data_IF_606795813734
#
_entry.id   IF_606795813734
#
_cell.length_a   1.000
_cell.length_b   1.000
_cell.length_c   1.000
_cell.angle_alpha   90.00
_cell.angle_beta   90.00
_cell.angle_gamma   90.00
#
_symmetry.space_group_name_H-M   'P 1'
#
loop_
_entity.id
_entity.type
_entity.pdbx_description
1 polymer ?
#
# COMPACT_ATOMS: atom_id res chain seq x y z
N UNK A 1 -25.28 52.79 -6.18
CA UNK A 1 -24.72 51.79 -7.23
C UNK A 1 -23.91 51.19 -6.21
N UNK A 2 -24.02 49.52 -5.41
CA UNK A 2 -23.36 49.17 -4.84
C UNK A 2 -22.85 48.06 -5.76
N UNK A 3 -21.41 48.05 -5.21
CA UNK A 3 -20.76 46.86 -6.15
C UNK A 3 -20.87 46.10 -4.89
N UNK A 4 -21.35 44.90 -5.40
CA UNK A 4 -21.20 43.94 -3.89
C UNK A 4 -19.95 42.91 -5.07
N UNK A 5 -18.84 42.94 -4.25
CA UNK A 5 -17.48 42.26 -4.06
C UNK A 5 -17.83 40.96 -3.51
N UNK A 6 -18.19 40.17 -4.80
CA UNK A 6 -18.05 38.51 -4.81
C UNK A 6 -16.73 38.03 -4.43
N UNK A 7 -16.34 37.66 -2.80
CA UNK A 7 -14.86 37.11 -2.67
C UNK A 7 -15.40 35.89 -3.00
N UNK A 8 -14.69 35.31 -4.02
CA UNK A 8 -14.23 33.97 -4.17
C UNK A 8 -13.81 33.63 -3.08
N UNK A 9 -14.47 32.53 -1.97
CA UNK A 9 -13.99 31.87 -1.25
C UNK A 9 -12.76 30.77 -1.80
N UNK A 10 -11.39 30.82 -1.29
CA UNK A 10 -10.53 29.68 -1.56
C UNK A 10 -11.52 28.44 -0.96
N UNK A 11 -11.84 27.46 -2.10
CA UNK A 11 -12.69 26.18 -1.00
C UNK A 11 -11.35 25.38 -0.19
N UNK A 12 -11.56 25.74 0.78
CA UNK A 12 -10.48 25.20 1.61
C UNK A 12 -10.62 22.98 1.39
N UNK A 13 -9.30 22.59 0.96
CA UNK A 13 -8.94 21.57 1.16
C UNK A 13 -9.57 20.26 2.28
N UNK A 14 -10.81 20.02 2.34
CA UNK A 14 -11.04 19.75 3.74
C UNK A 14 -10.62 17.81 4.00
N UNK A 15 -9.44 17.46 4.19
CA UNK A 15 -9.79 16.19 4.45
C UNK A 15 -9.57 15.63 5.78
N UNK A 16 -10.62 14.27 5.90
CA UNK A 16 -10.88 13.71 6.87
C UNK A 16 -10.57 12.18 6.64
N UNK A 17 -10.50 11.27 8.06
CA UNK A 17 -10.30 10.20 8.64
C UNK A 17 -11.83 9.00 8.00
N UNK A 18 -11.08 8.34 7.81
CA UNK A 18 -12.57 7.11 6.94
C UNK A 18 -12.89 6.32 8.53
N UNK A 19 -14.21 6.24 8.64
CA UNK A 19 -14.17 5.53 10.03
C UNK A 19 -14.05 3.94 10.00
N UNK A 20 -13.91 3.90 11.04
CA UNK A 20 -13.40 2.41 11.43
C UNK A 20 -14.97 1.42 11.84
N UNK A 21 -14.36 0.48 11.16
CA UNK A 21 -15.88 -0.72 10.99
C UNK A 21 -15.47 -1.81 12.18
N UNK A 22 -16.87 -1.34 13.28
CA UNK A 22 -17.21 -2.02 14.44
C UNK A 22 -16.91 -3.14 14.28
N UNK A 23 -15.92 -3.95 14.36
CA UNK A 23 -15.89 -5.73 13.86
C UNK A 23 -14.62 -6.19 15.39
N UNK A 24 -15.27 -7.14 15.74
CA UNK A 24 -14.53 -7.63 17.01
C UNK A 24 -14.66 -9.43 16.37
N UNK A 25 -14.05 -10.24 17.41
CA UNK A 25 -13.12 -11.20 17.00
C UNK A 25 -14.60 -12.17 17.35
N UNK A 26 -14.19 -13.19 16.63
CA UNK A 26 -15.63 -14.11 16.46
C UNK A 26 -16.67 -13.74 15.67
N UNK A 27 -16.70 -12.15 14.55
CA UNK A 27 -16.96 -11.31 13.67
C UNK A 27 -16.77 -12.72 12.18
N UNK A 28 -17.83 -12.62 11.37
CA UNK A 28 -17.85 -13.04 9.81
C UNK A 28 -17.78 -11.47 9.27
N UNK A 29 -17.17 -11.42 7.94
CA UNK A 29 -16.97 -10.49 7.01
C UNK A 29 -16.52 -11.27 6.08
N UNK A 30 -17.51 -10.77 5.05
CA UNK A 30 -17.67 -10.62 3.41
C UNK A 30 -16.48 -9.73 2.92
N UNK A 31 -15.39 -10.40 1.71
CA UNK A 31 -14.89 -8.92 0.96
C UNK A 31 -15.46 -9.38 -0.83
N UNK A 32 -15.33 -8.20 -1.03
CA UNK A 32 -15.44 -8.55 -2.71
C UNK A 32 -14.36 -8.60 -3.36
N UNK A 33 -13.80 -9.31 -3.99
CA UNK A 33 -12.30 -9.73 -4.67
C UNK A 33 -12.11 -9.21 -6.22
N UNK A 34 -11.43 -9.13 -6.43
CA UNK A 34 -11.00 -8.86 -7.55
C UNK A 34 -9.40 -8.89 -7.86
N UNK A 35 -9.05 -9.75 -8.98
CA UNK A 35 -7.93 -9.78 -9.60
C UNK A 35 -7.46 -9.53 -10.94
N UNK A 36 -6.98 -7.76 -10.83
CA UNK A 36 -6.50 -6.79 -11.65
C UNK A 36 -5.37 -7.25 -12.18
N UNK A 37 -5.25 -7.44 -13.72
CA UNK A 37 -4.06 -8.21 -14.20
C UNK A 37 -3.33 -7.09 -15.14
N UNK A 38 -2.10 -7.78 -15.35
CA UNK A 38 -0.99 -7.37 -16.52
C UNK A 38 -0.52 -7.93 -16.95
N UNK A 39 -0.75 -8.08 -18.27
CA UNK A 39 -0.55 -9.45 -19.22
C UNK A 39 0.96 -9.18 -19.20
N UNK A 40 1.75 -8.58 -19.01
CA UNK A 40 3.25 -8.51 -19.07
C UNK A 40 4.23 -8.97 -17.95
N UNK A 41 3.34 -9.30 -16.78
CA UNK A 41 3.79 -9.58 -15.28
C UNK A 41 3.27 -10.94 -15.02
N UNK A 42 4.46 -11.49 -14.56
CA UNK A 42 3.94 -13.07 -13.71
C UNK A 42 2.46 -13.09 -12.71
N UNK A 43 1.84 -13.81 -13.33
CA UNK A 43 0.77 -13.98 -12.03
C UNK A 43 0.40 -15.36 -11.63
N UNK A 44 -0.34 -15.34 -10.49
CA UNK A 44 -0.31 -16.52 -10.38
C UNK A 44 -1.98 -16.83 -11.00
N UNK A 45 -2.13 -18.55 -11.20
CA UNK A 45 -3.06 -19.10 -11.54
C UNK A 45 -4.27 -19.37 -11.17
N UNK A 46 -5.79 -19.66 -11.22
CA UNK A 46 -6.65 -19.12 -10.46
C UNK A 46 -6.46 -20.76 -9.26
N UNK A 47 -5.59 -21.79 -9.45
CA UNK A 47 -5.60 -22.69 -8.23
C UNK A 47 -4.25 -21.63 -7.00
N UNK A 48 -3.58 -21.06 -7.34
CA UNK A 48 -2.58 -20.51 -6.98
C UNK A 48 -3.71 -19.48 -5.79
N UNK A 49 -4.42 -18.28 -6.76
CA UNK A 49 -5.05 -17.49 -6.16
C UNK A 49 -5.81 -18.50 -5.21
N UNK A 50 -6.86 -19.44 -5.12
CA UNK A 50 -7.44 -19.76 -4.16
C UNK A 50 -6.84 -20.13 -2.95
N UNK A 51 -5.31 -20.92 -3.32
CA UNK A 51 -4.31 -21.01 -2.25
C UNK A 51 -4.00 -19.33 -1.12
N UNK A 52 -3.47 -18.31 -2.25
CA UNK A 52 -3.78 -17.18 -1.35
C UNK A 52 -4.70 -16.53 -0.50
N UNK A 53 -5.64 -16.57 -1.13
CA UNK A 53 -7.30 -16.26 -0.13
C UNK A 53 -7.21 -17.32 0.74
N UNK A 54 -6.98 -18.94 1.02
CA UNK A 54 -7.15 -19.76 1.55
C UNK A 54 -6.08 -19.11 3.05
N UNK A 55 -4.63 -19.26 2.85
CA UNK A 55 -3.96 -18.75 3.53
C UNK A 55 -4.51 -17.08 4.09
N UNK A 56 -4.70 -16.66 3.79
CA UNK A 56 -5.09 -15.83 4.05
C UNK A 56 -6.45 -15.21 5.11
N UNK A 57 -7.43 -16.10 4.63
CA UNK A 57 -8.46 -16.88 6.36
C UNK A 57 -8.01 -17.16 6.97
N UNK A 58 -7.16 -18.26 6.68
CA UNK A 58 -6.21 -18.71 8.37
C UNK A 58 -5.54 -18.34 9.09
N UNK A 59 -4.71 -17.22 8.66
CA UNK A 59 -3.65 -16.01 9.20
C UNK A 59 -4.84 -15.11 9.88
N UNK A 60 -6.12 -14.59 8.83
CA UNK A 60 -6.78 -13.60 9.72
C UNK A 60 -7.70 -14.13 10.71
N UNK A 61 -7.81 -15.13 10.52
CA UNK A 61 -8.94 -16.06 11.60
C UNK A 61 -7.90 -16.58 12.72
N UNK A 62 -6.47 -16.37 12.65
CA UNK A 62 -5.55 -16.76 13.73
C UNK A 62 -4.91 -15.54 14.61
N UNK A 63 -4.83 -14.61 13.78
CA UNK A 63 -4.03 -13.49 14.41
C UNK A 63 -5.19 -11.97 14.68
N UNK A 64 -6.66 -12.14 14.52
CA UNK A 64 -7.30 -11.25 14.63
C UNK A 64 -8.74 -12.07 15.13
N UNK A 65 -8.60 -12.96 15.00
CA UNK A 65 -9.79 -14.16 15.28
C UNK A 65 -11.53 -13.76 14.67
N UNK A 66 -10.54 -13.51 13.44
CA UNK A 66 -12.12 -13.24 12.24
C UNK A 66 -12.24 -13.66 11.27
N UNK A 67 -13.78 -14.07 10.70
CA UNK A 67 -13.65 -15.14 9.33
C UNK A 67 -13.98 -14.39 8.24
N UNK A 68 -12.58 -14.30 7.49
CA UNK A 68 -13.17 -13.72 6.36
C UNK A 68 -13.72 -15.02 5.31
N UNK A 69 -14.63 -14.26 4.69
CA UNK A 69 -14.87 -15.12 3.55
C UNK A 69 -14.85 -13.81 2.26
N UNK A 70 -13.87 -14.55 0.95
CA UNK A 70 -13.93 -13.63 -0.40
C UNK A 70 -14.78 -14.17 -1.11
N UNK A 71 -15.42 -13.30 -1.80
CA UNK A 71 -16.12 -13.44 -2.64
C UNK A 71 -15.54 -14.24 -3.96
N UNK A 72 -16.68 -15.09 -4.75
CA UNK A 72 -15.69 -15.37 -6.09
C UNK A 72 -14.56 -14.34 -6.83
N UNK A 73 -13.57 -14.75 -7.34
CA UNK A 73 -12.61 -14.01 -7.60
C UNK A 73 -12.61 -13.63 -9.33
N UNK A 74 -12.99 -11.97 -9.59
CA UNK A 74 -13.25 -11.55 -11.06
C UNK A 74 -12.16 -11.36 -11.55
N UNK A 75 -11.98 -10.92 -12.91
CA UNK A 75 -10.59 -10.85 -13.46
C UNK A 75 -10.78 -9.82 -14.39
N UNK A 76 -10.16 -8.37 -14.18
CA UNK A 76 -9.88 -7.62 -14.69
C UNK A 76 -8.54 -6.95 -15.50
N UNK A 77 -8.88 -6.06 -16.45
CA UNK A 77 -6.86 -5.51 -16.67
C UNK A 77 -6.92 -4.42 -15.60
N UNK A 78 -5.43 -3.71 -15.60
CA UNK A 78 -4.86 -2.83 -14.35
C UNK A 78 -6.00 -1.47 -15.79
N UNK A 79 -5.74 -1.42 -16.64
CA UNK A 79 -5.80 -0.68 -17.37
C UNK A 79 -7.48 -0.32 -17.39
N UNK A 80 -8.39 -1.36 -17.92
CA UNK A 80 -10.00 -1.18 -16.87
C UNK A 80 -10.32 -0.80 -15.55
N UNK A 81 -9.77 -1.53 -14.61
CA UNK A 81 -9.23 -0.57 -13.03
C UNK A 81 -8.64 0.48 -12.73
N UNK A 82 -8.09 0.92 -13.36
CA UNK A 82 -7.25 2.07 -13.64
C UNK A 82 -8.16 3.63 -14.85
N UNK A 83 -9.28 3.18 -15.38
CA UNK A 83 -10.14 4.01 -16.10
C UNK A 83 -11.41 4.37 -15.04
N UNK A 84 -11.75 3.77 -13.95
CA UNK A 84 -12.93 4.03 -12.97
C UNK A 84 -12.34 5.80 -12.18
N UNK A 85 -10.94 5.66 -12.36
CA UNK A 85 -10.54 6.96 -11.49
C UNK A 85 -11.03 8.30 -12.07
N UNK A 86 -11.68 9.10 -11.64
CA UNK A 86 -12.13 10.25 -11.84
C UNK A 86 -10.95 11.07 -12.27
N UNK A 87 -11.10 11.44 -13.89
CA UNK A 87 -10.14 12.47 -14.43
C UNK A 87 -9.27 13.64 -13.59
N UNK A 88 -10.82 14.19 -12.56
CA UNK A 88 -9.89 15.65 -12.07
C UNK A 88 -9.28 15.55 -11.10
N UNK A 89 -9.19 13.79 -10.00
CA UNK A 89 -8.79 13.18 -9.25
C UNK A 89 -7.25 12.76 -9.79
N UNK A 90 -7.25 12.29 -10.87
CA UNK A 90 -6.15 12.21 -11.57
C UNK A 90 -5.13 12.93 -12.20
N UNK A 91 -6.07 14.27 -12.53
CA UNK A 91 -5.27 15.82 -12.42
C UNK A 91 -4.72 16.67 -10.79
N UNK A 92 -5.78 16.47 -9.66
CA UNK A 92 -4.69 16.83 -8.62
C UNK A 92 -3.73 16.00 -8.28
N UNK A 93 -3.97 14.85 -8.51
CA UNK A 93 -2.96 13.58 -7.69
C UNK A 93 -1.51 13.87 -8.80
N UNK A 94 -1.37 13.64 -9.62
CA UNK A 94 -0.12 14.14 -10.35
C UNK A 94 1.04 14.60 -9.58
N UNK A 95 0.62 15.92 -9.40
CA UNK A 95 1.98 16.86 -8.79
C UNK A 95 2.12 16.19 -7.10
N UNK A 96 1.39 14.88 -6.63
CA UNK A 96 2.23 14.56 -5.62
C UNK A 96 3.28 13.18 -5.70
N UNK A 97 3.39 12.76 -7.02
CA UNK A 97 4.56 12.09 -7.71
C UNK A 97 5.64 12.69 -7.78
N UNK A 98 6.79 12.39 -7.07
CA UNK A 98 8.39 12.13 -7.57
C UNK A 98 8.69 11.70 -8.94
N UNK A 99 8.44 12.78 -9.65
CA UNK A 99 8.98 12.19 -11.35
C UNK A 99 10.26 12.04 -11.44
N UNK A 100 10.36 10.57 -11.58
CA UNK A 100 11.50 9.77 -11.32
C UNK A 100 11.83 9.30 -13.15
N UNK A 101 10.65 8.85 -13.59
CA UNK A 101 10.84 8.66 -15.33
C UNK A 101 11.47 9.49 -16.01
N UNK A 102 11.15 10.92 -15.86
CA UNK A 102 12.11 12.21 -16.85
C UNK A 102 13.16 12.40 -15.94
N UNK A 103 13.32 12.14 -14.57
CA UNK A 103 14.44 12.24 -13.37
C UNK A 103 14.15 14.31 -13.00
N UNK A 104 12.85 14.77 -13.11
CA UNK A 104 12.11 16.10 -12.61
C UNK A 104 12.20 16.06 -11.78
N UNK A 105 11.70 15.00 -10.52
CA UNK A 105 11.40 15.43 -9.13
C UNK A 105 12.46 15.65 -8.25
N UNK A 106 12.04 16.37 -7.06
CA UNK A 106 12.56 17.25 -6.18
C UNK A 106 12.59 16.15 -5.16
N UNK A 107 14.06 15.88 -4.52
CA UNK A 107 14.41 14.83 -3.43
C UNK A 107 14.47 15.53 -2.27
N UNK A 108 14.72 16.82 -1.97
CA UNK A 108 14.26 17.44 -0.97
C UNK A 108 12.38 17.54 -0.24
N UNK A 109 11.68 18.00 -1.28
CA UNK A 109 10.28 17.36 -1.52
C UNK A 109 9.78 16.17 -1.01
N UNK A 110 10.50 14.68 -1.27
CA UNK A 110 10.13 13.66 -0.92
C UNK A 110 10.56 13.42 0.66
N UNK A 111 12.02 13.42 0.78
CA UNK A 111 12.84 13.58 1.92
C UNK A 111 11.82 14.11 3.40
N UNK A 112 11.55 15.77 2.94
CA UNK A 112 10.65 16.12 3.97
C UNK A 112 8.90 15.60 3.69
N UNK A 113 8.38 15.20 2.62
CA UNK A 113 6.82 14.30 2.94
C UNK A 113 7.76 13.02 3.44
N UNK A 114 8.50 11.97 3.28
CA UNK A 114 8.95 11.12 4.16
C UNK A 114 8.53 11.32 5.73
N UNK A 115 9.70 12.92 5.89
CA UNK A 115 9.54 13.20 7.49
C UNK A 115 8.17 13.67 8.21
N UNK A 116 7.26 14.47 7.08
CA UNK A 116 6.26 14.30 7.80
C UNK A 116 5.23 13.66 8.20
N UNK A 117 5.22 12.25 7.06
CA UNK A 117 4.57 10.99 6.89
C UNK A 117 4.92 10.04 9.07
N UNK A 118 6.27 10.60 8.59
CA UNK A 118 6.58 9.50 10.05
C UNK A 118 6.19 10.47 11.02
N UNK A 119 6.25 11.51 11.39
CA UNK A 119 6.21 12.50 11.82
C UNK A 119 4.21 12.77 12.55
N UNK A 120 3.95 12.62 11.32
CA UNK A 120 1.95 12.13 11.36
C UNK A 120 1.38 11.46 12.09
N UNK A 121 2.59 10.06 11.95
CA UNK A 121 2.11 8.69 12.25
C UNK A 121 2.64 8.28 13.75
N UNK A 122 3.37 9.49 14.26
CA UNK A 122 4.13 9.89 15.23
C UNK A 122 5.21 8.50 15.43
N UNK A 123 5.87 8.02 14.57
CA UNK A 123 6.75 7.02 14.60
C UNK A 123 7.99 7.58 15.37
N UNK A 124 8.43 6.59 16.29
CA UNK A 124 8.97 6.51 17.24
C UNK A 124 10.67 6.22 16.38
N UNK A 125 11.43 7.14 16.29
CA UNK A 125 12.90 6.84 15.66
C UNK A 125 13.51 5.82 15.87
N UNK A 126 13.59 5.09 17.50
CA UNK A 126 14.25 3.94 17.94
C UNK A 126 13.86 2.57 17.05
N UNK A 127 12.41 2.81 16.96
CA UNK A 127 11.52 1.80 16.27
C UNK A 127 11.83 1.81 14.77
N UNK A 128 12.02 2.36 14.45
CA UNK A 128 12.23 3.09 13.05
C UNK A 128 13.78 2.23 12.70
N UNK A 129 14.58 2.48 13.27
CA UNK A 129 16.05 2.49 12.99
C UNK A 129 16.12 1.04 13.61
N UNK A 130 15.95 0.34 14.10
CA UNK A 130 15.90 -0.54 14.92
C UNK A 130 15.89 -1.72 13.40
N UNK A 131 14.13 -1.24 12.32
CA UNK A 131 13.65 -2.06 11.56
C UNK A 131 14.65 -1.56 10.18
N UNK A 132 14.53 -0.62 9.24
CA UNK A 132 15.34 0.01 8.98
C UNK A 132 17.17 0.09 8.56
N UNK A 133 17.89 0.25 9.72
CA UNK A 133 19.31 0.48 9.95
C UNK A 133 20.06 -0.52 9.46
N UNK A 134 19.75 -1.98 8.91
CA UNK A 134 20.16 -2.97 8.64
C UNK A 134 19.92 -2.79 7.05
N UNK A 135 19.25 -1.96 6.05
CA UNK A 135 18.74 -1.82 5.04
C UNK A 135 19.15 -0.19 4.42
N UNK A 136 19.82 0.61 5.56
CA UNK A 136 20.52 1.58 4.86
C UNK A 136 21.98 2.11 4.92
N UNK A 137 22.36 2.39 4.33
CA UNK A 137 24.13 2.90 4.07
C UNK A 137 24.36 3.77 5.17
N UNK A 138 23.56 4.74 5.92
CA UNK A 138 23.93 5.15 7.18
C UNK A 138 22.78 4.87 7.65
N UNK A 139 23.05 4.21 8.67
CA UNK A 139 22.42 3.90 9.83
C UNK A 139 22.23 4.54 11.22
N UNK A 140 22.68 5.83 11.16
CA UNK A 140 23.50 6.79 12.32
C UNK A 140 22.26 7.74 12.53
N UNK A 141 21.23 7.95 11.65
CA UNK A 141 20.41 9.51 11.81
C UNK A 141 20.19 9.44 13.58
N UNK A 142 20.09 10.63 13.62
CA UNK A 142 19.77 11.45 14.96
C UNK A 142 18.53 11.87 15.47
N UNK A 143 17.68 12.00 14.20
CA UNK A 143 16.58 12.65 14.39
C UNK A 143 15.54 11.89 13.18
N UNK A 144 14.13 11.84 12.85
CA UNK A 144 13.26 11.75 12.45
C UNK A 144 13.72 12.32 10.58
N UNK A 145 14.27 13.23 10.47
CA UNK A 145 14.95 14.21 9.07
C UNK A 145 15.90 13.82 8.83
N UNK A 146 16.89 13.56 9.21
CA UNK A 146 17.74 12.32 8.69
C UNK A 146 17.89 11.03 8.47
N UNK A 147 16.91 10.57 9.18
CA UNK A 147 16.23 9.26 8.52
C UNK A 147 15.99 9.10 7.70
N UNK A 148 14.63 11.12 7.38
CA UNK A 148 13.85 10.49 6.17
C UNK A 148 14.42 11.17 5.00
N UNK A 149 15.82 11.53 4.84
CA UNK A 149 16.90 12.02 4.14
C UNK A 149 17.65 10.71 3.85
N UNK A 150 18.25 9.92 4.86
CA UNK A 150 18.39 8.21 4.53
C UNK A 150 17.50 7.59 3.83
N UNK A 151 16.23 7.73 3.89
CA UNK A 151 15.28 7.12 3.06
C UNK A 151 15.35 7.26 2.18
N UNK A 152 14.59 8.37 1.79
CA UNK A 152 14.70 9.38 0.19
C UNK A 152 16.08 8.98 -0.89
N UNK A 153 16.95 9.05 -0.36
CA UNK A 153 18.54 8.09 -1.16
C UNK A 153 18.17 6.93 -1.01
N UNK A 154 18.02 6.02 -0.20
CA UNK A 154 18.29 4.68 -0.49
C UNK A 154 17.11 4.15 -1.59
N UNK A 155 15.58 4.99 -1.53
CA UNK A 155 14.76 4.55 -1.99
C UNK A 155 15.09 5.34 -3.94
N UNK A 156 15.19 6.12 -4.09
CA UNK A 156 15.71 6.41 -5.02
C UNK A 156 16.85 5.63 -5.61
N UNK A 157 17.69 5.65 -5.18
CA UNK A 157 18.57 4.83 -5.77
C UNK A 157 18.42 3.13 -5.99
N UNK A 158 17.55 2.30 -5.34
CA UNK A 158 16.58 1.36 -5.90
C UNK A 158 16.02 0.96 -6.43
N UNK A 159 15.05 2.80 -6.72
CA UNK A 159 13.74 2.93 -7.90
C UNK A 159 15.05 3.12 -9.24
N UNK A 160 15.61 3.20 -9.04
CA UNK A 160 16.60 2.96 -10.51
C UNK A 160 17.42 1.61 -10.88
N UNK A 161 17.14 1.07 -9.70
CA UNK A 161 17.37 -0.25 -10.18
C UNK A 161 16.21 -1.31 -10.72
N UNK A 162 14.99 -0.84 -10.20
CA UNK A 162 13.60 -1.22 -10.55
C UNK A 162 13.54 -0.87 -12.00
N UNK A 163 13.87 0.36 -12.56
CA UNK A 163 13.63 0.40 -14.08
C UNK A 163 14.61 -0.32 -14.74
N UNK A 164 15.80 -1.15 -14.66
CA UNK A 164 16.36 -2.66 -15.26
C UNK A 164 15.56 -3.52 -15.40
N UNK A 165 14.61 -3.97 -14.70
CA UNK A 165 14.06 -4.91 -14.30
C UNK A 165 12.95 -5.21 -15.55
N UNK A 166 13.07 -6.71 -16.38
CA UNK A 166 12.05 -6.66 -17.68
C UNK A 166 11.06 -7.10 -17.45
N UNK A 167 9.84 -7.31 -18.00
CA UNK A 167 8.65 -7.56 -18.10
C UNK A 167 8.77 -8.82 -19.02
N UNK A 168 7.65 -9.86 -19.31
CA UNK A 168 7.68 -11.08 -20.02
C UNK A 168 7.78 -10.81 -21.12
N UNK A 169 7.97 -9.44 -21.94
CA UNK A 169 8.10 -8.75 -23.03
C UNK A 169 8.95 -8.66 -23.23
N UNK A 170 10.12 -8.24 -22.66
CA UNK A 170 11.32 -8.10 -22.53
C UNK A 170 11.23 -6.34 -22.51
N UNK A 171 10.26 -5.55 -22.60
CA UNK A 171 10.32 -4.21 -22.14
C UNK A 171 10.36 -4.10 -20.60
N UNK A 172 10.64 -2.97 -20.00
CA UNK A 172 10.72 -2.51 -18.55
C UNK A 172 9.66 -2.71 -17.78
N UNK A 173 9.66 -3.15 -16.52
CA UNK A 173 8.22 -3.75 -15.75
C UNK A 173 7.83 -2.12 -15.54
N UNK A 174 8.79 -1.21 -15.33
CA UNK A 174 8.02 0.94 -14.75
C UNK A 174 8.18 1.36 -16.22
N UNK A 175 7.13 0.86 -17.32
CA UNK A 175 7.25 1.74 -18.10
C UNK A 175 6.61 3.01 -18.28
N UNK A 176 6.22 3.53 -19.84
CA UNK A 176 5.67 4.80 -19.86
C UNK A 176 3.97 4.61 -18.71
N UNK A 177 3.31 3.64 -18.75
CA UNK A 177 2.19 3.73 -18.31
C UNK A 177 1.65 4.19 -16.44
N UNK A 178 0.90 4.28 -16.20
CA UNK A 178 1.04 5.11 -14.36
C UNK A 178 0.74 3.92 -13.59
N UNK A 179 0.86 2.47 -13.91
CA UNK A 179 0.36 1.33 -12.99
C UNK A 179 1.28 1.29 -12.26
N UNK A 180 2.52 1.62 -12.57
CA UNK A 180 3.47 1.56 -11.14
C UNK A 180 3.17 2.87 -9.77
N UNK A 181 2.91 3.35 -10.10
CA UNK A 181 2.78 4.78 -9.56
C UNK A 181 1.64 4.35 -8.26
N UNK A 182 1.91 4.52 -7.08
CA UNK A 182 1.00 4.05 -6.00
C UNK A 182 0.24 4.93 -5.52
N UNK A 183 0.30 6.52 -6.06
CA UNK A 183 -0.29 7.46 -6.02
C UNK A 183 -2.22 7.11 -6.71
N UNK A 184 -1.90 6.51 -7.81
CA UNK A 184 -3.30 6.20 -8.55
C UNK A 184 -3.84 4.91 -7.73
N UNK A 185 -3.10 3.99 -7.73
CA UNK A 185 -3.83 3.03 -6.55
C UNK A 185 -4.10 3.05 -5.49
N UNK A 186 -3.81 4.67 -4.63
CA UNK A 186 -4.55 4.96 -3.67
C UNK A 186 -5.64 6.06 -4.01
N UNK A 187 -6.14 6.13 -5.35
CA UNK A 187 -7.46 7.07 -5.45
C UNK A 187 -8.77 5.95 -6.01
N UNK A 188 -8.23 4.85 -6.59
CA UNK A 188 -9.79 3.89 -6.87
C UNK A 188 -10.94 4.36 -6.24
N UNK A 189 -10.79 4.60 -4.46
CA UNK A 189 -11.57 4.79 -4.21
C UNK A 189 -12.62 5.68 -4.46
N UNK A 190 -12.17 6.54 -5.15
CA UNK A 190 -13.13 7.95 -5.43
C UNK A 190 -13.65 7.68 -6.64
N UNK A 191 -12.98 6.76 -7.71
CA UNK A 191 -14.17 6.18 -8.35
C UNK A 191 -14.94 5.31 -8.11
N UNK A 192 -15.65 4.70 -9.31
CA UNK A 192 -16.65 3.35 -9.03
C UNK A 192 -16.18 2.03 -9.18
N UNK A 193 -15.23 2.03 -7.55
CA UNK A 193 -14.66 0.81 -7.21
C UNK A 193 -15.70 -0.34 -6.43
N UNK A 194 -15.86 -1.47 -7.09
CA UNK A 194 -16.95 -2.61 -6.42
C UNK A 194 -16.57 -3.29 -5.35
N UNK A 195 -14.69 -2.99 -5.07
CA UNK A 195 -14.35 -3.84 -4.48
C UNK A 195 -13.62 -3.94 -3.12
N UNK A 196 -13.75 -4.70 -2.23
CA UNK A 196 -12.88 -4.17 -1.11
C UNK A 196 -11.49 -4.42 -1.29
N UNK A 197 -10.91 -5.97 -1.39
CA UNK A 197 -10.29 -6.15 -1.76
C UNK A 197 -9.38 -6.31 -3.81
N UNK A 198 -8.47 -6.05 -3.72
CA UNK A 198 -8.11 -5.70 -5.58
C UNK A 198 -6.51 -6.68 -5.03
N UNK A 199 -6.33 -7.68 -5.68
CA UNK A 199 -5.16 -8.31 -5.86
C UNK A 199 -4.76 -7.96 -7.06
N UNK A 200 -3.50 -7.85 -7.49
CA UNK A 200 -2.79 -7.56 -8.76
C UNK A 200 -1.62 -8.19 -8.66
N UNK A 201 -0.59 -8.14 -10.10
CA UNK A 201 0.37 -8.60 -10.18
C UNK A 201 1.24 -7.91 -11.23
N UNK A 202 0.76 -6.53 -10.95
CA UNK A 202 1.47 -5.10 -11.29
C UNK A 202 2.69 -5.16 -10.02
N UNK A 203 3.54 -4.92 -10.58
CA UNK A 203 4.55 -3.75 -9.95
C UNK A 203 4.43 -2.50 -9.60
N UNK A 204 3.82 -2.10 -8.17
CA UNK A 204 3.67 -0.60 -7.36
C UNK A 204 4.83 -0.24 -6.78
N UNK A 205 6.04 0.36 -7.53
CA UNK A 205 7.18 1.39 -7.12
C UNK A 205 7.07 2.42 -8.28
N UNK A 206 7.41 3.55 -7.27
CA UNK A 206 6.82 5.35 -7.34
C UNK A 206 7.80 5.58 -6.18
N UNK A 207 7.41 6.98 -6.38
CA UNK A 207 8.05 7.96 -5.18
C UNK A 207 6.79 8.89 -5.24
N UNK A 208 6.45 9.27 -3.88
CA UNK A 208 5.39 10.45 -3.81
C UNK A 208 6.11 11.27 -2.02
N UNK A 209 5.69 12.38 -2.48
CA UNK A 209 5.71 13.66 -1.89
C UNK A 209 5.22 13.72 -0.49
N UNK A 210 4.14 12.16 -0.10
CA UNK A 210 3.47 11.85 1.34
C UNK A 210 3.31 10.37 1.11
N UNK A 211 3.12 9.97 2.12
CA UNK A 211 2.42 8.50 2.70
C UNK A 211 3.61 7.25 2.30
N UNK A 212 4.72 7.64 2.01
CA UNK A 212 5.86 6.91 2.12
C UNK A 212 6.05 6.41 3.33
N UNK A 213 6.22 4.99 3.52
CA UNK A 213 6.65 4.23 4.62
C UNK A 213 8.25 3.82 4.17
N UNK A 214 8.25 3.31 5.89
CA UNK A 214 9.96 3.31 5.87
C UNK A 214 10.36 1.78 5.07
N UNK A 215 9.32 1.19 5.18
CA UNK A 215 8.99 -0.53 4.31
C UNK A 215 9.16 -0.46 2.71
N UNK A 216 8.60 0.80 2.78
CA UNK A 216 8.30 1.26 1.08
C UNK A 216 9.86 2.03 0.68
N UNK A 217 10.53 2.45 1.19
CA UNK A 217 11.51 3.48 1.27
C UNK A 217 12.78 2.41 1.19
N UNK A 218 13.10 1.61 1.59
CA UNK A 218 14.05 0.74 2.05
C UNK A 218 14.17 -0.08 0.74
N UNK A 219 12.30 -0.74 0.17
CA UNK A 219 12.76 -1.24 -0.93
C UNK A 219 12.29 -0.80 -2.61
N UNK A 220 13.00 0.44 -2.38
CA UNK A 220 12.90 1.70 -3.10
C UNK A 220 11.51 2.08 -4.23
N UNK A 221 10.79 2.10 -2.88
CA UNK A 221 9.39 2.84 -3.24
C UNK A 221 8.62 1.43 -4.04
N UNK A 222 8.67 0.04 -3.37
CA UNK A 222 8.33 -0.56 -3.47
C UNK A 222 6.93 -0.89 -2.23
N UNK A 223 5.61 -0.82 -2.81
CA UNK A 223 4.37 -0.91 -1.87
C UNK A 223 3.74 -2.48 -2.51
N UNK A 224 3.24 -2.96 -1.27
CA UNK A 224 3.40 -4.65 -1.06
C UNK A 224 1.46 -4.28 -1.26
N UNK A 225 1.38 -3.71 -0.50
CA UNK A 225 0.11 -3.43 -0.29
C UNK A 225 -0.03 -2.03 0.21
N UNK A 226 -1.52 -1.65 0.79
CA UNK A 226 -2.12 -0.16 0.82
C UNK A 226 -3.73 -0.02 0.93
N UNK A 227 -4.07 0.03 2.22
CA UNK A 227 -5.49 0.23 2.35
C UNK A 227 -5.56 2.17 2.65
N UNK A 228 -6.68 2.48 1.43
CA UNK A 228 -6.94 2.98 1.03
C UNK A 228 -9.00 3.97 1.04
N UNK A 229 -9.47 4.97 0.75
CA UNK A 229 -10.29 5.55 1.45
C UNK A 229 -11.19 4.63 0.15
N UNK A 230 -12.53 4.00 0.36
CA UNK A 230 -13.49 3.46 -0.47
C UNK A 230 -14.74 4.02 -0.32
N UNK A 231 -15.61 5.16 -1.54
CA UNK A 231 -16.93 5.51 -1.09
C UNK A 231 -17.79 4.58 -1.43
N UNK A 232 -17.41 2.79 -1.96
CA UNK A 232 -18.32 2.17 -2.07
C UNK A 232 -18.24 1.19 -1.57
N UNK A 233 -17.41 1.04 0.16
CA UNK A 233 -16.97 0.00 0.95
C UNK A 233 -18.11 0.31 2.08
N UNK A 234 -18.35 -1.11 2.48
CA UNK A 234 -18.88 -0.78 3.55
C UNK A 234 -18.13 -0.75 5.20
N UNK A 235 -16.81 -0.57 4.66
CA UNK A 235 -15.80 -0.54 5.67
C UNK A 235 -15.39 0.48 5.51
N UNK A 236 -15.69 1.58 4.94
CA UNK A 236 -15.12 3.39 4.47
C UNK A 236 -13.59 2.84 3.67
N UNK A 237 -13.41 1.81 3.54
CA UNK A 237 -12.03 1.58 2.60
C UNK A 237 -11.89 0.37 1.68
N UNK A 238 -10.92 0.16 1.11
CA UNK A 238 -10.85 -0.94 0.32
C UNK A 238 -9.17 -0.93 0.50
N UNK A 239 -8.63 -2.33 0.07
CA UNK A 239 -6.81 -2.38 0.16
C UNK A 239 -6.17 -3.13 -1.38
N UNK A 240 -5.86 -2.53 -1.56
CA UNK A 240 -4.85 -3.78 -2.68
C UNK A 240 -3.75 -4.16 -2.06
N UNK A 241 -3.18 -5.31 -3.00
CA UNK A 241 -2.28 -5.90 -2.80
C UNK A 241 -1.31 -6.25 -3.91
N UNK A 242 -0.07 -6.01 -4.30
CA UNK A 242 0.31 -7.00 -5.53
C UNK A 242 1.40 -7.84 -5.08
N UNK A 243 1.36 -9.18 -5.70
CA UNK A 243 1.77 -10.16 -5.74
C UNK A 243 2.97 -10.36 -6.17
N UNK A 244 3.18 -9.35 -7.06
CA UNK A 244 4.89 -9.30 -7.92
C UNK A 244 5.85 -9.37 -7.44
N UNK A 245 6.61 -9.50 -5.92
CA UNK A 245 7.52 -9.46 -5.36
C UNK A 245 7.42 -10.76 -4.76
N UNK A 246 6.35 -11.91 -4.85
CA UNK A 246 6.62 -13.06 -4.41
C UNK A 246 6.53 -14.07 -5.60
N UNK A 247 6.27 -13.69 -6.63
CA UNK A 247 6.64 -14.46 -8.49
C UNK A 247 7.77 -13.76 -8.83
N UNK A 248 8.38 -12.85 -9.28
CA UNK A 248 9.44 -12.35 -9.48
C UNK A 248 10.46 -12.73 -9.03
N UNK A 249 11.62 -13.37 -9.75
CA UNK A 249 12.91 -13.83 -9.76
C UNK A 249 13.97 -12.94 -10.70
N UNK A 250 13.64 -12.09 -10.53
CA UNK A 250 15.20 -10.95 -11.26
C UNK A 250 15.79 -11.25 -10.26
N UNK A 251 16.94 -10.25 -11.03
CA UNK A 251 18.11 -10.49 -9.90
C UNK A 251 18.04 -9.62 -8.81
N UNK A 252 17.48 -8.22 -9.06
CA UNK A 252 16.97 -7.10 -7.95
C UNK A 252 16.12 -7.81 -7.03
N UNK A 253 15.06 -8.43 -7.02
CA UNK A 253 14.11 -9.25 -6.66
C UNK A 253 15.27 -9.84 -5.90
N UNK A 254 15.41 -10.72 -6.08
CA UNK A 254 15.98 -11.65 -5.33
C UNK A 254 17.70 -11.50 -4.05
N UNK A 255 17.26 -10.28 -4.56
CA UNK A 255 18.58 -9.65 -3.97
C UNK A 255 18.44 -9.24 -2.59
N UNK A 256 16.69 -8.64 -3.20
CA UNK A 256 16.17 -7.63 -1.42
C UNK A 256 15.03 -8.84 -0.84
N UNK A 257 15.57 -10.62 -1.30
CA UNK A 257 15.14 -11.48 -0.62
C UNK A 257 16.43 -12.23 -0.54
N UNK A 258 17.35 -11.52 -0.54
CA UNK A 258 18.50 -12.79 0.14
C UNK A 258 19.08 -13.65 -0.85
N UNK A 259 18.90 -13.75 -1.83
CA UNK A 259 19.03 -14.63 -2.79
C UNK A 259 17.93 -16.00 -2.79
N UNK A 260 16.57 -15.39 -2.06
CA UNK A 260 15.31 -16.75 -2.15
C UNK A 260 14.78 -16.98 -3.25
N UNK A 261 14.29 -17.56 -3.61
CA UNK A 261 13.42 -18.25 -4.54
C UNK A 261 12.42 -18.86 -4.15
N UNK A 262 11.21 -18.88 -4.44
CA UNK A 262 10.21 -19.10 -4.10
C UNK A 262 9.55 -20.31 -5.20
N UNK A 263 8.29 -21.68 -4.44
CA UNK A 263 8.13 -22.50 -5.44
C UNK A 263 6.65 -21.63 -5.52
N UNK A 264 5.93 -21.88 -6.76
CA UNK A 264 4.59 -21.02 -7.06
C UNK A 264 3.64 -21.41 -6.07
N UNK A 265 3.87 -22.92 -5.14
CA UNK A 265 2.71 -22.82 -3.65
C UNK A 265 2.98 -22.00 -2.75
N UNK A 266 4.41 -22.31 -2.34
CA UNK A 266 5.20 -21.51 -1.39
C UNK A 266 4.85 -19.88 -1.48
N UNK A 267 5.11 -19.72 -2.83
CA UNK A 267 4.99 -17.92 -3.05
C UNK A 267 3.37 -17.26 -2.54
N UNK A 268 2.34 -18.29 -3.00
CA UNK A 268 0.94 -17.85 -2.81
C UNK A 268 0.39 -18.16 -1.31
N UNK A 269 1.49 -19.08 -0.42
CA UNK A 269 1.17 -19.05 0.95
C UNK A 269 1.66 -17.79 1.44
N UNK A 270 2.83 -17.67 1.64
CA UNK A 270 3.19 -16.18 1.83
C UNK A 270 2.85 -14.64 1.38
N UNK A 271 2.15 -14.79 0.12
CA UNK A 271 1.37 -13.59 -0.45
C UNK A 271 -0.05 -14.04 0.30
N UNK A 272 -0.51 -15.09 0.81
CA UNK A 272 -2.02 -15.08 1.52
C UNK A 272 -1.22 -15.05 3.21
N UNK A 273 -0.35 -15.25 3.98
CA UNK A 273 -0.01 -14.83 5.00
C UNK A 273 0.08 -12.97 5.28
N UNK A 274 0.98 -12.27 4.06
CA UNK A 274 1.45 -10.95 3.70
C UNK A 274 0.00 -10.23 3.74
N UNK A 275 -1.32 -10.98 2.61
CA UNK A 275 -2.50 -10.27 2.49
C UNK A 275 -3.09 -10.21 3.98
N UNK A 276 -2.88 -10.84 5.00
CA UNK A 276 -3.63 -10.65 6.59
C UNK A 276 -3.13 -9.66 6.95
N UNK A 277 -2.04 -8.82 6.30
CA UNK A 277 -1.24 -7.70 7.08
C UNK A 277 -2.33 -6.82 6.59
N UNK A 278 -2.98 -6.80 5.56
CA UNK A 278 -2.90 -5.76 4.33
C UNK A 278 -4.47 -5.47 5.18
N UNK A 279 -5.51 -6.84 5.23
CA UNK A 279 -6.64 -7.28 5.99
C UNK A 279 -6.44 -6.61 6.98
N UNK A 280 -5.59 -6.87 8.12
CA UNK A 280 -5.29 -5.94 9.53
C UNK A 280 -5.80 -4.32 9.33
N UNK A 281 -5.04 -3.78 8.46
CA UNK A 281 -5.03 -1.94 7.98
C UNK A 281 -6.52 -2.11 7.33
N UNK A 282 -7.65 -2.71 6.36
CA UNK A 282 -8.57 -2.73 6.33
C UNK A 282 -9.77 -2.16 7.34
N UNK A 283 -9.48 -3.81 7.80
CA UNK A 283 -10.89 -4.23 8.51
C UNK A 283 -10.43 -3.69 10.43
N UNK A 284 -9.30 -3.23 10.24
CA UNK A 284 -9.19 -2.59 12.01
C UNK A 284 -8.57 -1.15 12.11
N UNK A 285 -7.82 -1.01 10.88
CA UNK A 285 -7.38 0.69 10.30
C UNK A 285 -5.66 0.29 11.47
N UNK A 286 -5.60 -0.99 11.97
CA UNK A 286 -3.86 -1.30 12.71
C UNK A 286 -2.85 -0.16 12.16
N UNK A 287 -1.98 0.11 12.71
CA UNK A 287 -0.81 0.52 12.25
C UNK A 287 0.56 -0.45 11.87
N UNK A 288 1.50 -0.26 11.80
CA UNK A 288 2.93 -0.71 12.10
C UNK A 288 3.81 -0.90 12.91
N UNK A 289 3.34 -2.31 13.76
CA UNK A 289 4.96 -2.21 15.74
C UNK A 289 5.79 -2.50 14.81
N UNK A 290 6.69 -1.42 14.08
CA UNK A 290 8.51 -1.72 13.72
C UNK A 290 8.82 -1.94 14.66
N UNK A 291 9.84 -3.14 14.32
CA UNK A 291 10.41 -3.96 14.63
C UNK A 291 9.94 -4.75 16.01
N UNK A 292 8.40 -5.03 15.87
CA UNK A 292 8.07 -6.39 16.70
C UNK A 292 7.62 -7.22 15.72
N UNK A 293 9.06 -8.13 15.69
CA UNK A 293 8.98 -9.46 14.99
C UNK A 293 7.76 -10.52 15.11
N UNK A 294 7.46 -10.14 16.24
CA UNK A 294 5.95 -11.36 16.41
C UNK A 294 4.46 -11.23 15.80
N UNK A 295 4.70 -10.01 15.65
CA UNK A 295 3.32 -8.80 14.77
C UNK A 295 3.22 -9.26 14.03
N UNK A 296 2.20 -9.87 12.92
CA UNK A 296 1.50 -9.69 11.41
C UNK A 296 1.79 -8.22 10.89
N UNK A 297 1.05 -7.40 11.80
CA UNK A 297 1.56 -6.05 11.64
C UNK A 297 2.92 -5.26 11.12
N UNK A 298 3.57 -6.16 11.75
CA UNK A 298 4.59 -5.50 11.50
C UNK A 298 5.20 -6.34 10.02
N UNK A 299 6.07 -4.93 9.25
CA UNK A 299 6.17 -5.37 8.01
C UNK A 299 7.12 -6.07 7.19
N UNK A 300 7.37 -6.89 6.72
CA UNK A 300 8.69 -7.40 5.93
C UNK A 300 9.43 -6.50 5.78
N UNK A 301 10.89 -7.07 6.63
CA UNK A 301 12.03 -6.19 6.03
C UNK A 301 12.47 -6.67 4.38
N UNK A 302 12.39 -5.49 3.69
CA UNK A 302 13.05 -5.63 2.41
C UNK A 302 11.93 -6.29 1.65
N UNK A 303 12.30 -7.71 0.94
CA UNK A 303 11.35 -8.67 0.22
C UNK A 303 11.07 -9.72 1.04
N UNK A 304 11.70 -9.83 2.27
CA UNK A 304 12.10 -11.03 3.02
C UNK A 304 10.73 -12.06 3.70
N UNK A 305 9.97 -12.08 2.81
CA UNK A 305 8.69 -12.34 3.20
C UNK A 305 8.83 -14.30 4.09
N UNK A 306 9.74 -15.14 4.03
CA UNK A 306 9.78 -16.24 4.67
C UNK A 306 10.44 -15.85 5.78
N UNK A 307 11.46 -14.86 6.14
CA UNK A 307 11.84 -14.80 7.39
C UNK A 307 10.84 -14.21 8.27
N UNK A 308 10.11 -13.01 7.69
CA UNK A 308 8.98 -12.32 8.45
C UNK A 308 7.78 -13.67 8.29
N UNK A 309 7.79 -14.15 7.76
CA UNK A 309 6.64 -15.06 8.41
C UNK A 309 7.05 -16.07 9.26
N UNK A 310 7.86 -16.49 9.35
CA UNK A 310 9.14 -17.87 10.33
C UNK A 310 8.84 -16.90 11.87
N UNK A 311 8.41 -15.77 11.79
CA UNK A 311 8.76 -15.22 13.06
C UNK A 311 7.59 -14.61 13.86
N UNK A 312 6.52 -14.32 13.02
CA UNK A 312 4.43 -14.02 13.27
C UNK A 312 4.87 -14.83 14.72
N UNK A 313 4.22 -14.77 15.75
CA UNK A 313 3.73 -15.03 16.76
C UNK A 313 2.33 -14.45 17.13
N UNK A 314 0.86 -14.96 17.23
CA UNK A 314 -0.25 -14.48 17.49
C UNK A 314 -0.30 -14.33 19.18
N UNK A 315 0.72 -15.14 20.05
CA UNK A 315 0.39 -14.60 21.74
C UNK A 315 1.94 -13.87 22.01
N UNK A 316 2.51 -13.52 20.88
CA UNK A 316 3.34 -12.39 20.91
C UNK A 316 3.13 -10.59 20.57
N UNK A 317 2.19 -11.20 19.89
CA UNK A 317 1.33 -10.02 19.30
C UNK A 317 -0.16 -9.51 19.05
N UNK A 318 -0.78 -9.82 20.45
CA UNK A 318 -2.65 -9.53 20.46
C UNK A 318 -2.92 -8.36 20.18
N UNK A 319 -4.64 -8.11 19.17
CA UNK A 319 -4.87 -6.88 19.13
C UNK A 319 -5.51 -6.13 20.77
N UNK A 320 -4.53 -5.00 20.38
CA UNK A 320 -4.07 -3.88 21.35
C UNK A 320 -3.24 -3.83 21.90
N UNK A 321 -2.65 -4.78 21.66
CA UNK A 321 -1.01 -4.97 23.09
C UNK A 321 -0.05 -3.82 22.52
N UNK A 322 -0.86 -2.96 22.07
CA UNK A 322 0.33 -2.03 21.21
C UNK A 322 -0.33 -0.85 20.87
N UNK A 323 -0.16 0.51 20.74
CA UNK A 323 -0.67 1.50 20.08
C UNK A 323 -0.93 1.57 18.48
N UNK A 324 -0.27 0.62 17.67
CA UNK A 324 -0.74 0.41 16.39
C UNK A 324 -1.26 -0.97 16.47
N UNK A 325 -1.68 -1.47 17.18
CA UNK A 325 -2.58 -2.79 17.13
C UNK A 325 -4.00 -2.65 18.24
N UNK A 326 -4.22 -0.86 18.22
CA UNK A 326 -5.52 -0.74 18.35
C UNK A 326 -5.91 -0.37 16.84
N UNK A 327 -7.56 -0.56 17.29
CA UNK A 327 -8.52 -0.26 15.85
C UNK A 327 -8.17 1.17 15.53
N UNK A 328 -8.50 1.33 14.38
CA UNK A 328 -8.30 3.41 13.95
C UNK A 328 -6.85 3.20 14.05
N UNK A 329 -5.81 3.14 14.69
CA UNK A 329 -4.46 3.37 14.76
C UNK A 329 -3.93 4.62 13.62
N UNK A 330 -4.85 3.88 12.21
CA UNK A 330 -3.75 4.63 11.10
C UNK A 330 -5.05 4.62 10.20
N UNK A 331 -5.98 5.95 10.04
CA UNK A 331 -7.41 5.62 9.17
C UNK A 331 -6.96 6.49 7.75
N UNK A 332 -7.38 5.71 6.88
CA UNK A 332 -7.36 5.90 5.57
C UNK A 332 -7.80 7.49 5.60
N UNK A 333 -7.43 8.63 5.14
CA UNK A 333 -7.43 9.62 4.73
C UNK A 333 -8.37 9.98 3.37
N UNK A 334 -9.33 10.95 3.18
CA UNK A 334 -9.84 11.55 2.27
C UNK A 334 -9.64 12.83 2.05
N UNK A 335 -10.21 13.29 0.84
CA UNK A 335 -10.55 14.40 0.74
C UNK A 335 -11.91 14.70 -0.03
N UNK A 336 -12.48 15.58 1.18
CA UNK A 336 -14.26 15.54 0.94
C UNK A 336 -14.80 16.87 0.12
N UNK A 337 -13.74 17.31 -0.15
CA UNK A 337 -13.93 18.88 -1.13
C UNK A 337 -14.30 17.90 -2.41
N UNK A 338 -13.51 16.70 -3.04
CA UNK A 338 -13.60 15.87 -3.90
C UNK A 338 -14.43 14.95 -3.87
N UNK A 339 -15.19 14.28 -2.75
CA UNK A 339 -16.03 13.92 -2.73
C UNK A 339 -17.65 14.31 -3.20
N UNK A 340 -17.64 15.33 -2.54
CA UNK A 340 -19.08 16.79 -2.70
C UNK A 340 -18.80 16.94 -4.26
N UNK A 341 -17.83 17.37 -5.01
CA UNK A 341 -17.41 17.23 -6.81
C UNK A 341 -17.90 16.40 -7.45
N UNK A 342 -17.39 14.81 -6.80
CA UNK A 342 -17.98 13.67 -7.67
C UNK A 342 -19.29 13.63 -7.31
N UNK A 343 -20.31 13.90 -6.09
CA UNK A 343 -21.65 13.55 -6.06
C UNK A 343 -22.52 14.67 -6.87
N UNK A 344 -21.63 15.58 -6.71
CA UNK A 344 -22.58 16.97 -7.68
C UNK A 344 -22.81 16.88 -9.08
N UNK A 345 -21.89 16.11 -9.71
CA UNK A 345 -21.63 15.42 -11.08
C UNK A 345 -22.43 14.18 -11.25
N UNK A 346 -23.06 13.34 -10.55
CA UNK A 346 -23.72 12.10 -10.77
C UNK A 346 -24.98 12.54 -10.63
N UNK A 347 -25.36 14.06 -9.64
CA UNK A 347 -26.50 14.05 -9.45
C UNK A 347 -27.62 15.09 -10.77
N UNK A 348 -26.22 15.65 -11.47
CA UNK A 348 -27.21 15.84 -12.94
C UNK A 348 -27.02 15.23 -14.33
N UNK A 349 -26.70 14.14 -14.02
CA UNK A 349 -26.60 13.31 -15.23
C UNK A 349 -28.15 12.26 -14.56
#
# INVERSE_FOLDING_TARGET
MVLLLVGCGEEIDEWKNAPVAPIKPGTSVKLRVVHATNPRLPRFSPDHLRIVLASAQLAVWKHYGTFVEFTEVEETGVDKLFAIIPPSIREARVQSIYDFKTGSGDARMLADGINRTLTERNTKLKDALAFAAPYLPDAHAADLASLSDALAAAMLERLVQWRQVAAIDGAPVLDASPYNEWVYWDTLGYGNLQYDLVLTNQLIASAEYYGVDIHSAIRGGVSVGTTSYSRNSRYGSFVFMTTFPFLDNSALTMKLREGEQYSEEYAAELAGAYLAHEIGHLLFQFGHPFGQKSCVMNPAGMLRFREWYEQIDVAGCPIGSRPEMKAGAIPPSYNLTWVRKLNEQASKR
#
